data_IF_781401321152
#
_entry.id   IF_781401321152
#
_cell.length_a   1.000
_cell.length_b   1.000
_cell.length_c   1.000
_cell.angle_alpha   90.00
_cell.angle_beta   90.00
_cell.angle_gamma   90.00
#
_symmetry.space_group_name_H-M   'P 1'
#
loop_
_entity.id
_entity.type
_entity.pdbx_description
1 polymer ?
#
# COMPACT_ATOMS: atom_id res chain seq x y z
N UNK A 1 -11.29 9.30 7.11
CA UNK A 1 -10.84 8.61 6.08
C UNK A 1 -10.08 7.53 6.35
N UNK A 2 -9.88 6.37 6.17
CA UNK A 2 -9.42 5.07 6.15
C UNK A 2 -7.53 5.41 6.14
N UNK A 3 -7.30 5.51 7.92
CA UNK A 3 -5.51 5.37 7.59
C UNK A 3 -4.93 3.75 6.77
N UNK A 4 -3.57 4.40 6.42
CA UNK A 4 -3.11 3.14 5.88
C UNK A 4 -2.81 2.01 7.63
N UNK A 5 -2.63 2.13 8.39
CA UNK A 5 -2.40 1.61 9.82
C UNK A 5 -3.86 0.43 9.97
N UNK A 6 -4.89 1.53 9.61
CA UNK A 6 -6.35 1.02 9.75
C UNK A 6 -6.52 -0.53 8.34
N UNK A 7 -6.23 -0.19 7.12
CA UNK A 7 -5.96 -1.26 6.30
C UNK A 7 -4.97 -2.61 6.88
N UNK A 8 -3.97 -1.94 7.15
CA UNK A 8 -3.15 -2.48 7.92
C UNK A 8 -3.72 -3.72 8.90
N UNK A 9 -4.19 -3.58 10.23
CA UNK A 9 -5.10 -3.94 10.70
C UNK A 9 -6.36 -4.82 10.23
N UNK A 10 -7.21 -4.07 9.58
CA UNK A 10 -8.16 -5.00 8.56
C UNK A 10 -7.42 -6.36 7.91
N UNK A 11 -6.58 -6.02 7.17
CA UNK A 11 -5.66 -7.61 6.19
C UNK A 11 -5.38 -8.34 7.74
N UNK A 12 -4.47 -7.77 8.77
CA UNK A 12 -3.74 -9.01 9.81
C UNK A 12 -5.37 -9.57 10.75
N UNK A 13 -6.07 -8.38 10.88
CA UNK A 13 -7.51 -9.41 11.37
C UNK A 13 -8.26 -10.45 10.30
N UNK A 14 -8.15 -10.37 9.11
CA UNK A 14 -8.59 -11.54 8.25
C UNK A 14 -7.78 -12.41 8.26
N UNK A 15 -6.56 -12.46 7.84
CA UNK A 15 -5.48 -13.80 7.84
C UNK A 15 -5.60 -14.43 9.24
N UNK A 16 -5.31 -13.64 10.38
CA UNK A 16 -5.39 -14.02 11.36
C UNK A 16 -6.80 -15.11 11.74
N UNK A 17 -7.64 -14.62 11.11
CA UNK A 17 -8.93 -15.48 11.26
C UNK A 17 -8.72 -17.04 10.75
N UNK A 18 -8.07 -16.89 9.93
CA UNK A 18 -8.11 -18.31 8.43
C UNK A 18 -6.77 -19.17 9.30
N UNK A 19 -6.08 -18.45 10.05
CA UNK A 19 -4.67 -19.02 10.79
C UNK A 19 -5.47 -19.50 12.31
N UNK A 20 -4.68 -20.67 12.54
CA UNK A 20 -4.98 -21.86 13.90
C UNK A 20 -3.64 -21.81 14.83
N UNK A 21 -3.26 -20.12 14.60
CA UNK A 21 -1.92 -20.08 15.30
C UNK A 21 -2.57 -18.88 16.30
N UNK A 22 -2.17 -19.81 17.73
CA UNK A 22 -2.08 -18.84 18.98
C UNK A 22 -0.78 -17.74 18.65
N UNK A 23 -1.07 -16.26 19.43
CA UNK A 23 -0.07 -15.52 18.56
C UNK A 23 1.02 -15.48 20.57
N UNK A 24 1.59 -15.82 20.69
CA UNK A 24 2.81 -16.14 21.84
C UNK A 24 2.93 -14.27 21.81
N UNK A 25 2.75 -13.88 23.00
CA UNK A 25 3.03 -12.42 23.34
C UNK A 25 3.13 -12.23 24.73
N UNK A 26 3.48 -11.20 24.93
CA UNK A 26 3.38 -10.75 26.35
C UNK A 26 2.99 -8.67 26.25
N UNK A 27 3.14 -8.09 26.98
CA UNK A 27 3.39 -6.67 27.22
C UNK A 27 4.81 -5.85 28.15
N UNK A 28 4.70 -4.59 27.70
CA UNK A 28 5.79 -4.26 28.59
C UNK A 28 5.25 -3.75 29.80
N UNK A 29 6.04 -4.03 31.12
CA UNK A 29 5.42 -3.07 32.49
C UNK A 29 5.90 -2.01 32.76
N UNK A 30 6.97 -1.41 32.11
CA UNK A 30 7.26 0.00 31.30
C UNK A 30 7.79 0.57 30.63
N UNK A 31 7.96 1.99 30.43
CA UNK A 31 8.04 2.02 29.02
C UNK A 31 9.73 2.09 28.83
N UNK A 32 9.82 2.13 27.49
CA UNK A 32 11.52 1.60 27.37
C UNK A 32 12.06 2.97 26.36
N UNK A 33 13.15 3.53 26.15
CA UNK A 33 13.91 4.20 25.24
C UNK A 33 14.56 3.07 23.94
N UNK A 34 14.67 4.22 23.05
CA UNK A 34 14.98 3.78 21.83
C UNK A 34 16.61 2.65 21.62
N UNK A 35 17.59 3.22 23.08
CA UNK A 35 18.32 2.55 23.78
C UNK A 35 18.59 1.11 24.08
N UNK A 36 17.39 0.92 24.82
CA UNK A 36 17.23 0.24 25.86
C UNK A 36 17.12 -1.13 25.23
N UNK A 37 18.07 -1.93 25.91
CA UNK A 37 18.53 -3.52 25.18
C UNK A 37 17.79 -4.25 26.45
N UNK A 38 17.57 -4.36 27.19
CA UNK A 38 16.93 -5.18 28.33
C UNK A 38 15.50 -4.30 29.37
N UNK A 39 14.14 -5.44 28.82
CA UNK A 39 13.29 -4.56 29.67
C UNK A 39 12.09 -5.66 30.34
N UNK A 40 11.34 -5.08 30.84
CA UNK A 40 10.17 -6.54 31.74
C UNK A 40 9.10 -7.04 31.25
N UNK A 41 8.52 -7.53 30.87
CA UNK A 41 7.26 -8.43 30.29
C UNK A 41 6.38 -8.41 31.32
N UNK A 42 5.42 -8.58 31.13
CA UNK A 42 4.22 -9.02 32.32
C UNK A 42 4.16 -10.25 32.86
N UNK A 43 4.71 -11.10 31.35
CA UNK A 43 4.84 -13.03 31.47
C UNK A 43 5.51 -13.37 30.10
N UNK A 44 6.80 -13.89 30.55
CA UNK A 44 7.44 -14.12 29.77
C UNK A 44 8.00 -15.66 29.30
N UNK A 45 6.65 -16.53 29.61
CA UNK A 45 6.72 -17.87 29.88
C UNK A 45 6.62 -18.18 28.14
N UNK A 46 5.86 -17.36 27.64
CA UNK A 46 5.66 -18.02 26.12
C UNK A 46 6.69 -17.22 25.48
N UNK A 47 8.30 -16.56 25.88
CA UNK A 47 8.84 -15.86 24.81
C UNK A 47 9.84 -16.90 24.77
N UNK A 48 10.85 -16.79 23.78
CA UNK A 48 12.05 -17.30 23.59
C UNK A 48 13.14 -16.54 23.00
N UNK A 49 14.00 -17.12 22.46
CA UNK A 49 15.28 -16.81 21.80
C UNK A 49 14.89 -16.24 20.36
N UNK A 50 14.69 -15.22 19.65
CA UNK A 50 14.08 -15.23 18.44
C UNK A 50 13.75 -13.63 18.09
N UNK A 51 13.04 -13.37 16.87
CA UNK A 51 12.56 -12.46 16.43
C UNK A 51 11.09 -12.15 17.32
N UNK A 52 10.83 -10.90 17.57
CA UNK A 52 9.72 -10.41 18.39
C UNK A 52 8.85 -9.08 17.37
N UNK A 53 8.07 -9.17 17.26
CA UNK A 53 7.65 -7.28 16.73
C UNK A 53 6.70 -6.85 18.16
N UNK A 54 7.44 -5.30 18.44
CA UNK A 54 7.23 -4.77 19.61
C UNK A 54 6.37 -3.34 19.02
N UNK A 55 5.11 -3.20 19.89
CA UNK A 55 4.10 -2.10 19.71
C UNK A 55 3.71 -2.40 18.42
N UNK A 56 3.92 -3.19 17.60
CA UNK A 56 3.31 -3.16 16.13
C UNK A 56 3.91 -2.43 15.26
N UNK A 57 5.18 -2.02 15.33
CA UNK A 57 6.06 -0.90 14.23
C UNK A 57 7.46 -1.47 14.31
N UNK A 58 8.19 -1.83 15.62
CA UNK A 58 9.34 -2.32 15.73
C UNK A 58 9.96 -3.81 15.54
N UNK A 59 10.58 -3.98 14.71
CA UNK A 59 11.31 -5.95 15.16
C UNK A 59 12.03 -5.83 16.15
N UNK A 60 12.33 -6.64 16.75
CA UNK A 60 13.32 -6.90 17.99
C UNK A 60 13.71 -8.61 18.00
N UNK A 61 15.31 -8.29 18.05
CA UNK A 61 16.23 -9.67 17.93
C UNK A 61 16.11 -9.84 19.91
N UNK A 62 15.75 -11.05 20.23
CA UNK A 62 15.76 -11.35 21.77
C UNK A 62 16.88 -12.15 21.42
N UNK A 63 17.74 -12.16 22.33
CA UNK A 63 18.81 -12.69 22.66
C UNK A 63 18.86 -13.79 23.89
N UNK A 64 18.26 -13.22 25.09
CA UNK A 64 17.87 -14.09 26.32
C UNK A 64 16.71 -13.62 26.68
N UNK A 65 15.79 -14.66 27.51
CA UNK A 65 14.80 -14.83 28.33
C UNK A 65 14.91 -15.13 29.70
N UNK A 66 14.95 -14.17 30.36
CA UNK A 66 14.68 -14.87 32.12
C UNK A 66 13.16 -15.01 32.51
N UNK A 67 12.82 -15.75 32.22
CA UNK A 67 11.45 -16.74 32.85
C UNK A 67 10.86 -16.27 34.45
N UNK A 68 12.12 -16.24 35.17
CA UNK A 68 12.30 -16.07 36.39
C UNK A 68 11.69 -14.78 37.29
N UNK A 69 12.27 -13.72 36.97
CA UNK A 69 12.04 -11.93 36.51
C UNK A 69 11.58 -11.71 35.49
N UNK A 70 10.69 -12.47 34.63
CA UNK A 70 10.30 -11.93 33.05
C UNK A 70 11.11 -10.48 32.50
N UNK A 71 12.41 -11.06 32.55
CA UNK A 71 13.09 -9.97 31.99
C UNK A 71 13.56 -10.87 30.52
N UNK A 72 12.86 -9.83 29.42
CA UNK A 72 13.89 -9.61 28.08
C UNK A 72 14.78 -8.96 27.47
N UNK A 73 16.37 -9.69 27.30
CA UNK A 73 17.29 -9.11 27.02
C UNK A 73 17.78 -9.18 25.39
N UNK A 74 17.79 -8.05 24.96
CA UNK A 74 17.64 -8.02 23.19
C UNK A 74 19.63 -8.28 22.65
N UNK A 75 19.47 -8.52 21.55
CA UNK A 75 21.16 -8.74 20.79
C UNK A 75 21.73 -7.04 20.94
N UNK A 76 22.79 -6.56 21.06
CA UNK A 76 23.86 -5.77 21.12
C UNK A 76 23.03 -4.78 19.68
N UNK A 77 22.54 -5.28 18.66
CA UNK A 77 21.66 -4.66 17.17
C UNK A 77 20.64 -5.12 17.52
N UNK A 78 19.93 -5.73 18.08
CA UNK A 78 18.57 -6.36 18.25
C UNK A 78 17.13 -5.53 18.34
N UNK A 79 17.49 -3.78 18.31
CA UNK A 79 16.62 -2.80 18.49
C UNK A 79 16.34 -2.36 16.52
N UNK A 80 15.24 -2.18 16.13
CA UNK A 80 15.15 -2.24 14.74
C UNK A 80 15.66 -2.40 13.75
N UNK A 81 15.02 -3.83 14.39
CA UNK A 81 15.93 -5.81 13.46
C UNK A 81 15.29 -5.81 12.15
N UNK A 82 15.87 -6.02 10.99
CA UNK A 82 14.97 -6.54 9.84
C UNK A 82 14.60 -5.04 8.75
N UNK A 83 15.32 -4.18 9.59
CA UNK A 83 15.09 -3.15 8.38
C UNK A 83 13.90 -2.05 9.04
N UNK A 84 13.21 -2.10 10.60
CA UNK A 84 12.54 -1.20 11.33
C UNK A 84 12.78 -0.37 12.35
N UNK A 85 12.49 1.08 12.14
CA UNK A 85 13.23 1.49 13.26
C UNK A 85 12.95 1.38 14.70
N UNK A 86 13.96 1.64 15.66
CA UNK A 86 13.93 1.80 16.99
C UNK A 86 13.08 2.87 17.11
N UNK A 87 12.23 2.78 18.05
CA UNK A 87 11.24 3.44 18.80
C UNK A 87 10.92 3.40 20.21
N UNK A 88 10.66 4.83 20.66
CA UNK A 88 10.21 4.38 22.45
C UNK A 88 9.24 3.66 22.37
N UNK A 89 8.65 2.84 23.26
CA UNK A 89 7.42 2.38 23.50
C UNK A 89 7.08 2.62 24.70
N UNK A 90 5.84 3.00 24.81
CA UNK A 90 4.85 3.09 26.15
C UNK A 90 4.74 1.71 26.90
N UNK A 91 4.63 1.90 28.03
CA UNK A 91 4.21 0.88 29.14
C UNK A 91 2.66 -0.14 28.85
N UNK A 92 2.93 -1.37 28.69
CA UNK A 92 1.63 -2.09 28.09
C UNK A 92 1.75 -2.12 26.12
N UNK A 93 2.67 -1.56 25.86
CA UNK A 93 3.26 -1.81 24.35
C UNK A 93 3.55 -3.51 24.59
N UNK A 94 2.57 -4.07 23.28
CA UNK A 94 2.56 -5.56 22.94
C UNK A 94 3.78 -5.81 22.17
N UNK A 95 4.44 -7.20 22.60
CA UNK A 95 5.29 -8.12 22.14
C UNK A 95 5.15 -9.03 21.99
N UNK A 96 5.30 -9.14 20.40
CA UNK A 96 4.27 -10.50 19.40
C UNK A 96 5.63 -11.51 19.24
N UNK A 97 5.80 -12.67 20.21
CA UNK A 97 6.89 -13.07 19.65
C UNK A 97 6.72 -14.37 18.39
N UNK A 98 7.82 -14.38 17.20
CA UNK A 98 7.51 -14.70 16.20
C UNK A 98 5.95 -14.85 15.86
N UNK A 99 5.65 -13.54 15.60
CA UNK A 99 4.75 -13.57 14.71
C UNK A 99 4.67 -14.13 13.24
N UNK A 100 3.60 -14.98 12.70
CA UNK A 100 3.53 -15.36 11.80
C UNK A 100 3.03 -14.04 10.15
N UNK A 101 2.88 -13.37 10.66
CA UNK A 101 2.53 -12.31 9.79
C UNK A 101 3.26 -11.07 10.55
N UNK A 102 4.40 -10.43 10.48
CA UNK A 102 5.16 -9.04 11.18
C UNK A 102 4.53 -8.36 10.43
N UNK A 103 3.89 -6.81 11.05
CA UNK A 103 3.25 -5.95 10.93
C UNK A 103 3.89 -5.32 9.21
N UNK A 104 5.33 -4.55 9.78
CA UNK A 104 5.97 -4.56 8.31
C UNK A 104 5.72 -5.28 7.27
N UNK A 105 5.67 -6.72 7.04
CA UNK A 105 5.98 -7.43 6.03
C UNK A 105 4.51 -7.39 5.68
N UNK A 106 3.22 -6.98 6.15
CA UNK A 106 2.34 -6.62 5.80
C UNK A 106 2.20 -5.50 5.02
N UNK A 107 2.64 -4.37 5.46
CA UNK A 107 2.83 -3.01 5.00
C UNK A 107 3.50 -3.07 3.72
N UNK A 108 4.31 -3.96 3.54
CA UNK A 108 4.93 -4.00 2.40
C UNK A 108 4.41 -4.60 1.37
N UNK A 109 3.88 -6.01 1.60
CA UNK A 109 2.57 -6.48 0.69
C UNK A 109 1.61 -5.96 0.35
N UNK A 110 1.19 -5.04 1.01
CA UNK A 110 -0.05 -3.71 0.78
C UNK A 110 0.26 -2.85 -0.36
N UNK A 111 2.00 -2.73 -0.16
CA UNK A 111 2.32 -1.54 -1.29
C UNK A 111 2.68 -2.20 -2.68
N UNK A 112 2.85 -3.45 -2.70
CA UNK A 112 3.47 -4.14 -3.72
C UNK A 112 1.95 -4.51 -4.25
N UNK A 113 1.26 -4.76 -4.10
CA UNK A 113 -0.31 -4.65 -4.36
C UNK A 113 -0.79 -3.71 -4.70
N UNK A 114 -0.46 -2.34 -3.99
CA UNK A 114 -1.16 -0.87 -4.53
C UNK A 114 -0.59 -1.40 -6.11
N UNK A 115 0.77 -1.13 -5.95
CA UNK A 115 1.61 -0.89 -7.52
C UNK A 115 1.14 -1.87 -9.00
N UNK A 116 1.10 -3.20 -8.07
CA UNK A 116 0.80 -4.05 -8.47
C UNK A 116 -0.76 -3.80 -9.79
N UNK A 117 -1.69 -3.13 -8.74
CA UNK A 117 -2.78 -3.04 -9.87
C UNK A 117 -2.94 -2.47 -10.98
N UNK A 118 -1.49 -1.47 -11.16
CA UNK A 118 -1.41 -0.56 -12.94
C UNK A 118 -1.22 -1.35 -13.74
N UNK A 119 -1.72 -1.29 -15.00
CA UNK A 119 -2.67 0.06 -15.35
C UNK A 119 -4.03 -0.53 -15.01
N UNK A 120 -4.73 -1.29 -14.35
CA UNK A 120 -5.83 -1.91 -14.20
C UNK A 120 -7.04 -0.85 -13.17
N UNK A 121 -6.01 -0.61 -12.13
CA UNK A 121 -6.41 0.83 -11.58
C UNK A 121 -5.16 1.47 -11.58
N UNK A 122 -5.75 3.27 -11.48
CA UNK A 122 -5.11 4.03 -11.80
C UNK A 122 -5.68 5.35 -10.94
N UNK A 123 -4.52 6.44 -10.25
CA UNK A 123 -4.67 7.63 -9.78
C UNK A 123 -5.14 8.90 -11.05
N UNK A 124 -5.83 9.89 -10.24
CA UNK A 124 -5.85 11.02 -10.95
C UNK A 124 -5.15 12.32 -10.35
N UNK A 125 -3.94 13.05 -11.22
CA UNK A 125 -4.09 14.41 -10.87
C UNK A 125 -4.28 15.14 -11.57
N UNK A 126 -4.23 16.68 -11.25
CA UNK A 126 -4.68 17.74 -11.87
C UNK A 126 -3.61 18.72 -11.96
N UNK A 127 -3.13 19.50 -13.09
CA UNK A 127 -2.17 20.69 -12.71
C UNK A 127 -2.53 21.92 -13.37
N UNK A 128 -2.14 22.89 -13.30
CA UNK A 128 -3.00 23.89 -14.24
C UNK A 128 -1.70 24.56 -14.70
N UNK A 129 -1.94 25.33 -15.76
CA UNK A 129 -1.03 27.00 -15.93
C UNK A 129 -1.93 27.86 -16.47
N UNK A 130 -1.17 29.08 -16.96
CA UNK A 130 -2.11 30.38 -17.57
C UNK A 130 -1.61 30.38 -18.81
N UNK A 131 -2.79 29.72 -20.08
CA UNK A 131 -2.14 29.91 -21.17
C UNK A 131 -1.64 31.54 -21.85
N UNK A 132 -0.81 31.08 -22.50
CA UNK A 132 0.62 32.49 -22.91
C UNK A 132 0.11 32.45 -24.41
N UNK A 133 -0.03 33.38 -25.49
CA UNK A 133 -0.38 32.92 -26.70
C UNK A 133 0.41 33.00 -27.51
N UNK A 134 2.32 32.84 -27.26
CA UNK A 134 3.38 32.95 -27.40
C UNK A 134 4.28 31.77 -27.30
N UNK A 135 3.32 30.89 -26.30
CA UNK A 135 3.36 29.67 -25.48
C UNK A 135 2.72 28.20 -26.51
N UNK A 136 3.33 27.40 -26.94
CA UNK A 136 2.47 26.28 -27.30
C UNK A 136 2.34 24.97 -26.52
N UNK A 137 3.71 24.87 -25.54
CA UNK A 137 4.11 23.73 -24.93
C UNK A 137 4.19 24.16 -23.49
N UNK A 138 3.46 23.35 -23.01
CA UNK A 138 3.69 23.66 -21.45
C UNK A 138 4.26 22.37 -21.07
N UNK A 139 4.59 22.02 -20.01
CA UNK A 139 5.36 21.66 -18.76
C UNK A 139 4.22 20.64 -18.09
N UNK A 140 4.49 19.32 -17.81
CA UNK A 140 2.94 18.49 -16.73
C UNK A 140 4.15 18.12 -16.08
N UNK A 141 3.52 17.77 -14.86
CA UNK A 141 4.03 17.25 -13.96
C UNK A 141 4.85 15.28 -14.11
N UNK A 142 6.25 14.95 -13.93
CA UNK A 142 6.73 13.96 -14.18
C UNK A 142 6.13 12.65 -13.74
N UNK A 143 4.57 12.56 -13.06
CA UNK A 143 3.72 11.35 -12.45
C UNK A 143 2.54 11.25 -14.03
N UNK A 144 2.55 12.45 -14.78
CA UNK A 144 1.52 11.94 -15.63
C UNK A 144 2.01 11.37 -16.61
N UNK A 145 1.18 9.80 -16.68
CA UNK A 145 1.31 8.63 -17.83
C UNK A 145 0.09 8.88 -18.72
N UNK A 146 -0.78 9.88 -19.27
CA UNK A 146 -1.50 10.16 -19.93
C UNK A 146 -2.32 11.24 -19.47
N UNK A 147 -2.81 11.57 -20.52
CA UNK A 147 -4.08 12.67 -20.37
C UNK A 147 -4.88 12.64 -20.35
N UNK A 148 -5.82 12.59 -19.42
CA UNK A 148 -7.39 11.83 -19.79
C UNK A 148 -8.65 13.36 -20.17
N UNK A 149 -7.85 14.52 -19.53
CA UNK A 149 -9.15 15.65 -20.16
C UNK A 149 -8.36 17.23 -19.87
N UNK A 150 -8.52 17.94 -20.89
CA UNK A 150 -7.95 19.23 -20.96
C UNK A 150 -8.96 20.28 -20.63
N UNK A 151 -9.03 21.03 -19.88
CA UNK A 151 -10.48 22.23 -19.91
C UNK A 151 -9.66 23.68 -19.81
N UNK A 152 -9.88 24.93 -20.30
CA UNK A 152 -9.78 26.29 -20.22
C UNK A 152 -10.87 27.08 -19.51
N UNK A 153 -10.44 27.32 -18.68
CA UNK A 153 -11.46 28.45 -17.77
C UNK A 153 -12.10 29.73 -18.75
N UNK A 154 -13.27 29.89 -19.26
CA UNK A 154 -14.13 31.08 -19.47
C UNK A 154 -13.36 32.18 -19.08
N UNK A 155 -12.79 32.99 -19.34
CA UNK A 155 -13.07 34.27 -18.60
C UNK A 155 -14.40 35.20 -18.57
N UNK A 156 -14.90 35.46 -17.26
CA UNK A 156 -16.09 36.21 -17.33
C UNK A 156 -16.74 35.96 -15.49
N UNK A 157 -17.62 35.75 -15.55
CA UNK A 157 -18.38 35.85 -14.33
C UNK A 157 -19.03 34.28 -13.99
N UNK A 158 -19.36 33.45 -15.19
CA UNK A 158 -19.67 32.52 -15.40
C UNK A 158 -18.13 31.33 -14.96
N UNK A 159 -18.52 30.21 -14.14
CA UNK A 159 -17.20 29.48 -14.02
C UNK A 159 -17.36 28.29 -15.15
N UNK A 160 -17.84 28.48 -16.42
CA UNK A 160 -18.10 27.90 -17.58
C UNK A 160 -16.76 27.43 -17.62
N UNK A 161 -16.43 25.95 -17.80
CA UNK A 161 -15.13 25.17 -18.71
C UNK A 161 -15.64 25.15 -20.02
N UNK A 162 -14.26 25.26 -21.04
CA UNK A 162 -14.45 25.03 -22.57
C UNK A 162 -13.54 23.71 -22.43
N UNK A 163 -14.10 22.71 -23.24
CA UNK A 163 -12.92 21.17 -23.10
C UNK A 163 -12.00 21.64 -24.81
N UNK A 164 -10.95 21.61 -24.64
CA UNK A 164 -9.82 21.43 -25.13
C UNK A 164 -9.46 20.29 -25.99
N UNK A 165 -9.94 19.96 -26.96
CA UNK A 165 -9.93 18.89 -27.61
C UNK A 165 -8.65 18.30 -28.33
N UNK A 166 -8.21 19.18 -29.28
CA UNK A 166 -6.54 19.33 -29.53
C UNK A 166 -5.51 19.55 -29.02
N UNK A 167 -5.06 18.78 -27.96
CA UNK A 167 -2.82 18.38 -27.91
C UNK A 167 -2.97 17.42 -28.46
N UNK A 168 -1.16 17.39 -28.02
CA UNK A 168 -0.65 16.03 -27.86
C UNK A 168 0.11 16.58 -27.08
N UNK A 169 0.11 14.92 -25.85
CA UNK A 169 1.05 14.96 -24.89
C UNK A 169 2.30 14.39 -25.89
N UNK A 170 3.44 14.67 -25.05
CA UNK A 170 4.55 14.19 -24.93
C UNK A 170 5.47 13.48 -23.41
N UNK A 171 5.54 12.00 -23.30
CA UNK A 171 6.40 11.75 -22.27
C UNK A 171 7.94 11.75 -22.10
N UNK A 172 8.19 12.04 -23.48
CA UNK A 172 9.67 11.62 -23.03
C UNK A 172 10.01 13.06 -24.13
N UNK A 173 10.30 13.83 -23.25
CA UNK A 173 10.40 15.46 -23.99
C UNK A 173 12.05 15.33 -23.26
N UNK A 174 12.92 15.70 -23.58
CA UNK A 174 14.09 16.00 -23.43
C UNK A 174 14.51 17.23 -22.30
N UNK A 175 15.21 16.40 -21.12
CA UNK A 175 15.33 16.58 -19.92
C UNK A 175 16.24 18.33 -19.26
N UNK A 176 17.07 18.63 -20.76
CA UNK A 176 17.63 19.81 -20.63
C UNK A 176 16.78 21.25 -20.66
N UNK A 177 15.45 20.99 -21.75
CA UNK A 177 14.50 21.89 -21.92
C UNK A 177 13.38 21.99 -20.99
N UNK A 178 13.28 20.42 -20.69
CA UNK A 178 11.75 20.40 -19.55
C UNK A 178 12.44 19.16 -18.14
N UNK A 179 12.37 20.39 -17.12
CA UNK A 179 13.05 19.53 -16.25
C UNK A 179 11.57 17.81 -15.71
N UNK A 180 10.54 17.82 -15.92
CA UNK A 180 9.56 16.70 -15.61
C UNK A 180 9.73 15.50 -16.88
N UNK A 181 10.51 16.04 -17.97
CA UNK A 181 10.53 15.56 -19.02
C UNK A 181 8.95 15.03 -19.67
N UNK A 182 8.31 15.88 -19.14
CA UNK A 182 6.40 15.53 -19.85
C UNK A 182 5.88 17.01 -20.17
N UNK A 183 5.37 16.92 -21.32
CA UNK A 183 4.72 17.99 -22.08
C UNK A 183 3.80 18.21 -22.75
N UNK A 184 2.90 18.79 -22.75
CA UNK A 184 1.37 18.99 -23.52
C UNK A 184 2.06 20.40 -24.68
N UNK A 185 1.09 19.79 -25.38
CA UNK A 185 1.22 20.81 -26.96
C UNK A 185 -0.28 21.46 -27.16
N UNK A 186 -1.13 22.37 -26.71
CA UNK A 186 -2.03 23.16 -27.67
C UNK A 186 -2.19 23.27 -28.88
N UNK A 187 -2.72 22.53 -29.51
CA UNK A 187 -3.50 23.08 -30.76
C UNK A 187 -4.77 23.43 -31.23
N UNK A 188 -5.58 23.75 -30.20
CA UNK A 188 -6.47 24.28 -30.39
C UNK A 188 -6.36 26.14 -29.61
N UNK A 189 -6.63 26.77 -30.41
CA UNK A 189 -7.09 27.88 -29.89
C UNK A 189 -7.06 28.55 -28.09
N UNK A 190 -7.01 29.14 -27.38
CA UNK A 190 -7.39 29.17 -26.10
C UNK A 190 -7.42 30.53 -25.86
N UNK A 191 -8.20 31.30 -25.33
CA UNK A 191 -7.94 32.84 -25.17
C UNK A 191 -6.90 33.08 -24.31
N UNK A 192 -6.00 34.38 -24.40
CA UNK A 192 -5.33 34.77 -23.39
C UNK A 192 -5.56 34.91 -22.34
N UNK A 193 -4.62 34.72 -20.91
CA UNK A 193 -4.90 34.48 -19.88
C UNK A 193 -6.20 33.73 -18.86
N UNK A 194 -6.54 32.61 -20.06
CA UNK A 194 -6.96 31.75 -19.58
C UNK A 194 -6.48 30.79 -18.69
N UNK A 195 -6.65 30.13 -17.84
CA UNK A 195 -6.66 29.14 -16.84
C UNK A 195 -6.97 27.74 -17.39
N UNK A 196 -5.83 26.88 -18.05
CA UNK A 196 -5.89 25.33 -18.39
C UNK A 196 -5.62 24.38 -17.57
N UNK A 197 -6.74 23.60 -17.55
CA UNK A 197 -6.52 22.44 -16.02
C UNK A 197 -6.53 21.12 -16.80
N UNK A 198 -5.28 20.30 -16.46
CA UNK A 198 -5.07 19.18 -17.10
C UNK A 198 -5.10 18.35 -16.01
N UNK A 199 -5.68 17.15 -16.57
CA UNK A 199 -5.93 16.03 -15.99
C UNK A 199 -5.83 14.79 -15.88
N UNK A 200 -4.91 14.34 -15.42
CA UNK A 200 -3.91 13.33 -16.14
C UNK A 200 -4.05 11.92 -15.61
N UNK A 201 -3.50 10.63 -15.75
CA UNK A 201 -3.48 9.57 -15.36
C UNK A 201 -1.93 9.43 -14.80
N UNK A 202 -2.04 9.14 -13.30
CA UNK A 202 -0.90 8.80 -12.47
C UNK A 202 -0.45 7.39 -12.29
N UNK A 203 0.51 6.82 -11.62
CA UNK A 203 0.51 5.13 -11.27
C UNK A 203 0.40 5.43 -9.80
N UNK A 204 0.03 4.73 -9.16
CA UNK A 204 -0.17 4.42 -7.90
C UNK A 204 1.11 4.61 -6.79
N UNK A 205 1.20 5.24 -5.92
CA UNK A 205 2.38 5.08 -5.33
C UNK A 205 2.22 4.49 -4.03
N UNK A 206 3.77 3.65 -3.50
CA UNK A 206 3.40 3.30 -1.86
C UNK A 206 3.25 4.26 -1.15
N UNK A 207 2.83 3.94 0.12
CA UNK A 207 2.36 4.45 1.32
C UNK A 207 3.45 4.50 2.44
N UNK A 208 3.94 5.26 2.69
CA UNK A 208 5.59 5.71 3.78
C UNK A 208 5.12 5.55 5.19
N UNK A 209 4.00 5.94 5.53
CA UNK A 209 3.41 6.34 7.21
C UNK A 209 2.11 5.51 7.00
N UNK A 210 1.90 4.52 8.23
CA UNK A 210 0.91 4.21 9.14
C UNK A 210 -0.14 5.45 9.39
N UNK A 211 0.19 6.80 9.50
CA UNK A 211 -1.15 7.40 9.91
C UNK A 211 -1.74 8.32 8.57
N UNK A 212 -0.84 8.07 7.20
CA UNK A 212 -0.86 8.80 6.11
C UNK A 212 -2.42 7.88 5.65
N UNK A 213 -3.10 8.76 5.14
CA UNK A 213 -4.61 8.21 4.24
C UNK A 213 -4.01 7.28 3.07
N UNK A 214 -4.95 6.22 2.76
CA UNK A 214 -4.96 5.28 2.20
C UNK A 214 -5.16 6.00 0.61
N UNK A 215 -5.87 6.74 0.18
CA UNK A 215 -5.97 7.78 -0.93
C UNK A 215 -4.80 8.39 -1.07
N UNK A 216 -3.75 8.27 -0.32
CA UNK A 216 -2.62 8.94 -0.51
C UNK A 216 -1.54 8.59 -1.74
N UNK A 217 -1.94 7.01 -1.55
CA UNK A 217 -1.17 6.33 -2.97
C UNK A 217 -1.58 6.54 -4.38
N UNK A 218 -2.31 7.20 -4.46
CA UNK A 218 -3.74 8.15 -5.60
C UNK A 218 -4.84 7.27 -5.97
N UNK A 219 -4.78 6.12 -5.29
CA UNK A 219 -6.31 4.88 -5.20
C UNK A 219 -7.18 6.14 -4.59
N UNK A 220 -8.47 5.59 -5.17
CA UNK A 220 -9.55 6.58 -4.45
C UNK A 220 -9.85 5.15 -3.26
N UNK A 221 -10.87 5.52 -2.11
CA UNK A 221 -11.24 4.51 -0.78
C UNK A 221 -12.22 3.60 -1.21
N UNK A 222 -12.80 3.79 -2.46
CA UNK A 222 -13.37 2.72 -2.45
C UNK A 222 -12.60 1.37 -3.13
N UNK A 223 -11.32 1.45 -3.68
CA UNK A 223 -10.52 0.74 -4.20
C UNK A 223 -9.57 -0.35 -2.82
N UNK A 224 -10.34 -0.07 -1.42
CA UNK A 224 -9.78 -0.84 -0.49
C UNK A 224 -9.62 -1.78 -0.38
N UNK A 225 -10.96 -2.26 -0.35
CA UNK A 225 -11.17 -3.98 -0.75
C UNK A 225 -10.70 -4.73 -1.57
N UNK A 226 -10.24 -4.21 -2.80
CA UNK A 226 -9.37 -4.78 -3.61
C UNK A 226 -8.15 -4.88 -3.25
N UNK A 227 -7.53 -3.91 -2.74
CA UNK A 227 -6.22 -4.04 -2.05
C UNK A 227 -6.08 -5.06 -1.02
N UNK A 228 -7.04 -5.05 0.11
CA UNK A 228 -7.09 -5.84 1.76
C UNK A 228 -7.20 -7.21 0.94
N UNK A 229 -8.28 -8.04 -0.20
CA UNK A 229 -8.40 -9.12 -0.40
C UNK A 229 -7.09 -9.68 -1.49
N UNK A 230 -6.45 -8.94 -2.38
CA UNK A 230 -5.56 -9.08 -3.15
C UNK A 230 -4.00 -9.71 -2.16
N UNK A 231 -3.61 -8.57 -0.72
CA UNK A 231 -2.85 -8.74 0.21
C UNK A 231 -2.72 -9.96 1.19
N UNK A 232 -4.28 -10.11 1.07
CA UNK A 232 -4.23 -11.64 2.33
C UNK A 232 -4.52 -12.55 0.87
N UNK A 233 -4.52 -12.47 -0.43
CA UNK A 233 -4.30 -13.77 -1.11
C UNK A 233 -2.43 -14.09 -1.13
N UNK A 234 -1.75 -12.99 -1.06
CA UNK A 234 -0.64 -13.28 -1.14
C UNK A 234 -0.02 -13.66 -0.23
N UNK A 235 -0.27 -12.82 0.95
CA UNK A 235 0.04 -13.44 2.73
C UNK A 235 -0.22 -14.90 2.90
N UNK A 236 -1.46 -15.50 2.12
CA UNK A 236 -2.14 -17.03 2.68
C UNK A 236 -1.32 -17.84 1.69
N UNK A 237 -0.83 -17.26 0.24
CA UNK A 237 -0.06 -18.43 -0.51
C UNK A 237 1.10 -18.70 0.00
N UNK A 238 1.84 -17.72 0.40
CA UNK A 238 3.54 -18.06 1.00
C UNK A 238 3.60 -19.05 2.75
N UNK A 239 2.33 -19.26 2.69
CA UNK A 239 1.73 -20.04 4.08
C UNK A 239 1.74 -21.29 3.88
N UNK A 240 1.70 -21.64 2.20
CA UNK A 240 1.18 -23.26 2.27
C UNK A 240 2.40 -23.93 1.86
N UNK A 241 3.47 -23.23 1.54
CA UNK A 241 5.25 -23.63 1.27
C UNK A 241 5.93 -23.99 2.38
N UNK A 242 4.87 -22.99 3.96
CA UNK A 242 6.30 -23.61 4.68
C UNK A 242 5.53 -24.65 6.21
N UNK A 243 4.67 -25.02 5.09
CA UNK A 243 3.94 -26.06 5.85
C UNK A 243 3.93 -27.65 5.21
N UNK A 244 4.98 -27.51 4.19
CA UNK A 244 5.51 -28.83 3.87
C UNK A 244 5.94 -29.99 5.08
N UNK A 245 5.04 -30.58 5.16
CA UNK A 245 6.05 -31.52 6.45
C UNK A 245 6.97 -32.31 5.81
N UNK A 246 8.13 -32.24 6.18
CA UNK A 246 9.48 -32.61 6.04
C UNK A 246 9.84 -34.26 6.74
N UNK A 247 8.49 -34.32 7.50
CA UNK A 247 8.77 -35.85 8.03
C UNK A 247 6.81 -35.95 7.98
N UNK A 248 7.22 -37.31 8.07
CA UNK A 248 6.08 -38.36 7.52
C UNK A 248 5.20 -38.49 8.35
N UNK A 249 5.21 -39.00 9.70
CA UNK A 249 4.74 -39.06 10.67
C UNK A 249 4.52 -38.31 11.06
N UNK A 250 4.01 -36.82 11.09
CA UNK A 250 3.88 -35.66 11.54
C UNK A 250 2.54 -35.63 10.75
N UNK A 251 2.84 -35.86 9.30
CA UNK A 251 1.40 -35.83 8.63
C UNK A 251 0.04 -36.10 8.80
N UNK A 252 -0.21 -37.15 9.46
CA UNK A 252 -0.59 -38.22 9.52
C UNK A 252 -2.10 -37.73 10.88
N UNK A 253 -1.24 -36.92 11.51
CA UNK A 253 -2.08 -36.64 12.99
C UNK A 253 -2.37 -34.88 12.51
N UNK A 254 -2.02 -34.46 11.55
CA UNK A 254 -2.42 -32.81 10.74
C UNK A 254 -3.83 -32.99 10.04
N UNK A 255 -3.88 -34.52 9.58
CA UNK A 255 -4.81 -34.74 7.93
C UNK A 255 -6.13 -34.91 8.98
N UNK A 256 -6.31 -35.17 10.25
CA UNK A 256 -7.49 -35.45 10.63
C UNK A 256 -8.13 -33.90 11.13
N UNK A 257 -7.58 -32.75 11.11
CA UNK A 257 -7.61 -31.51 11.57
C UNK A 257 -8.11 -30.33 10.24
N UNK A 258 -6.77 -30.40 9.48
CA UNK A 258 -7.11 -29.24 8.43
C UNK A 258 -6.81 -30.37 7.08
N UNK A 259 -8.18 -30.54 6.08
CA UNK A 259 -8.16 -31.29 5.08
C UNK A 259 -6.57 -30.37 4.27
N UNK A 260 -5.94 -31.34 3.28
CA UNK A 260 -5.23 -31.52 2.30
C UNK A 260 -5.45 -30.27 1.51
N UNK A 261 -5.39 -29.23 1.26
CA UNK A 261 -5.58 -27.95 0.52
C UNK A 261 -6.70 -26.95 0.71
N UNK A 262 -7.17 -26.85 1.85
CA UNK A 262 -7.80 -25.60 2.49
C UNK A 262 -7.05 -24.31 2.37
N UNK A 263 -5.91 -24.68 2.59
CA UNK A 263 -5.23 -22.61 2.25
C UNK A 263 -5.42 -22.78 0.78
N UNK A 264 -4.78 -23.88 0.22
CA UNK A 264 -5.40 -23.06 -1.48
C UNK A 264 -6.68 -22.98 -1.57
N UNK A 265 -7.77 -23.87 -1.04
CA UNK A 265 -9.25 -23.05 -1.37
C UNK A 265 -9.25 -21.99 -0.94
N UNK A 266 -8.91 -21.20 0.35
CA UNK A 266 -8.89 -19.84 1.28
C UNK A 266 -8.01 -19.43 0.18
N UNK A 267 -7.15 -19.51 -0.28
CA UNK A 267 -6.20 -18.41 -0.94
C UNK A 267 -7.27 -18.35 -2.75
N UNK A 268 -7.80 -19.25 -3.19
CA UNK A 268 -8.35 -18.99 -4.61
C UNK A 268 -9.68 -18.39 -4.83
N UNK A 269 -10.06 -18.13 -2.93
CA UNK A 269 -11.75 -17.79 -3.10
C UNK A 269 -11.26 -16.26 -3.22
N UNK A 270 -10.22 -15.72 -2.12
CA UNK A 270 -9.56 -14.02 -1.39
C UNK A 270 -9.12 -13.61 -3.35
N UNK A 271 -8.67 -14.66 -3.90
CA UNK A 271 -8.11 -14.22 -5.77
C UNK A 271 -9.53 -13.97 -6.43
N UNK A 272 -10.38 -14.55 -5.82
CA UNK A 272 -11.89 -14.72 -6.92
C UNK A 272 -12.79 -13.20 -6.11
N UNK A 273 -12.33 -12.89 -5.06
CA UNK A 273 -12.71 -11.87 -4.47
C UNK A 273 -11.84 -10.25 -4.87
N UNK A 274 -11.15 -9.98 -5.13
CA UNK A 274 -9.69 -9.63 -5.00
C UNK A 274 -10.10 -9.52 -7.24
N UNK A 275 -10.39 -10.04 -7.94
CA UNK A 275 -10.47 -9.64 -9.17
C UNK A 275 -12.00 -9.48 -9.50
N UNK A 276 -13.13 -9.70 -8.58
CA UNK A 276 -14.52 -9.10 -8.85
C UNK A 276 -14.16 -7.48 -8.14
N UNK A 277 -13.54 -7.83 -7.20
CA UNK A 277 -13.60 -5.83 -6.55
C UNK A 277 -12.52 -5.59 -7.60
N UNK A 278 -11.23 -5.94 -8.04
CA UNK A 278 -10.68 -4.66 -8.93
C UNK A 278 -11.44 -4.99 -10.39
N UNK A 279 -12.64 -5.51 -10.78
CA UNK A 279 -13.41 -5.67 -11.94
C UNK A 279 -14.21 -4.60 -11.69
N UNK A 280 -14.99 -4.23 -9.98
CA UNK A 280 -16.16 -2.95 -10.31
C UNK A 280 -15.33 -1.77 -9.93
N UNK A 281 -14.34 -1.75 -9.09
CA UNK A 281 -13.61 -0.37 -9.30
C UNK A 281 -12.88 -0.04 -10.56
N UNK A 282 -12.47 -1.01 -11.67
CA UNK A 282 -12.31 -1.15 -13.02
C UNK A 282 -13.48 -0.33 -13.90
N UNK A 283 -14.60 -0.67 -13.47
CA UNK A 283 -15.80 -0.22 -14.62
C UNK A 283 -16.29 1.17 -13.53
N UNK A 284 -16.32 1.34 -12.33
CA UNK A 284 -16.43 2.47 -11.70
C UNK A 284 -15.48 3.77 -12.24
N UNK A 285 -14.14 3.63 -12.27
CA UNK A 285 -12.99 4.33 -13.24
C UNK A 285 -13.51 4.52 -14.49
N UNK A 286 -14.13 4.07 -15.38
CA UNK A 286 -14.11 3.69 -16.24
C UNK A 286 -15.60 4.96 -16.67
N UNK A 287 -16.04 4.69 -15.86
CA UNK A 287 -17.51 5.49 -15.70
C UNK A 287 -17.45 6.69 -15.65
N UNK A 288 -16.37 7.31 -14.45
CA UNK A 288 -16.09 8.97 -14.13
C UNK A 288 -14.99 9.16 -15.14
N UNK A 289 -14.33 8.19 -16.00
CA UNK A 289 -13.03 9.12 -16.99
C UNK A 289 -13.75 9.18 -18.25
N UNK A 290 -14.15 10.45 -18.95
CA UNK A 290 -14.73 10.27 -20.04
C UNK A 290 -13.61 9.40 -21.21
N UNK A 291 -14.26 8.85 -21.70
CA UNK A 291 -13.34 8.28 -22.83
C UNK A 291 -13.74 8.99 -24.05
N UNK A 292 -12.53 9.72 -24.39
CA UNK A 292 -12.56 10.34 -25.64
C UNK A 292 -12.74 9.27 -26.58
N UNK A 293 -13.65 9.02 -27.65
CA UNK A 293 -13.64 8.26 -28.92
C UNK A 293 -13.37 9.33 -30.07
N UNK A 294 -12.08 9.19 -30.28
CA UNK A 294 -11.59 9.54 -31.61
C UNK A 294 -12.32 8.86 -32.51
N UNK A 295 -13.62 9.43 -33.62
CA UNK A 295 -13.95 9.28 -34.65
C UNK A 295 -13.05 9.37 -35.72
N UNK A 296 -11.67 8.69 -36.33
CA UNK A 296 -10.83 8.25 -37.35
C UNK A 296 -12.02 8.79 -38.02
N UNK A 297 -12.48 9.93 -39.11
CA UNK A 297 -12.96 10.33 -40.31
C UNK A 297 -11.81 10.07 -41.05
N UNK A 298 -12.13 8.44 -41.95
CA UNK A 298 -11.39 8.50 -43.20
C UNK A 298 -11.81 9.14 -44.44
#
# INVERSE_FOLDING_TARGET
>A
MATFGSVVDEVLQIVKGYGLYQPRGSYLTSSIDTDDLTFTVRDASSLDQGIAELGGSEQVLIDSVDRTTNTVTLAPDGRGYGGTEAVAHAADARLDFNAPWPRQRVRQVINDTIVSTYPTLFGTGTTQFTYVPSVTTYEVPAEAERILKVTADVIGPSRDQQTVNRYSFNSVAPSDDWATGNTITLQEPVQPGQTVTVTYLQRPTEIESESDDFTTSGLQASAKRAIIYGTCHELLTFMDMARLPTDTAAADEYDDRNAVGTATRISNQLMTKYQMELEQERKRLRSIVPVAIYKRTR
#
